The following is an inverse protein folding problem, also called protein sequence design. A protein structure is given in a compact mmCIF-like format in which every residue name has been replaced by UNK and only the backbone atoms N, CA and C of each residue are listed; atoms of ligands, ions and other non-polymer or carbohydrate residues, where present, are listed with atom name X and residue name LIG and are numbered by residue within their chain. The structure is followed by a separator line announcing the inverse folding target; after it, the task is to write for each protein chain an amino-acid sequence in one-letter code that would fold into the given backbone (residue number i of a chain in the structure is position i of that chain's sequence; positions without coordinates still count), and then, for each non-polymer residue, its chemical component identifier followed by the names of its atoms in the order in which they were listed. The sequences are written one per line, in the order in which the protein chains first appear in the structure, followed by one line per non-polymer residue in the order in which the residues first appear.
data_IF_471574556286
#
_entry.id   IF_471574556286
#
_cell.length_a   1.000
_cell.length_b   1.000
_cell.length_c   1.000
_cell.angle_alpha   90.00
_cell.angle_beta   90.00
_cell.angle_gamma   90.00
#
_symmetry.space_group_name_H-M   'P 1'
#
loop_
_entity.id
_entity.type
_entity.pdbx_description
1 polymer ?
#
# COMPACT_ATOMS: atom_id res chain seq x y z
N UNK A 1 -19.32 -5.47 8.21
CA UNK A 1 -18.12 -6.08 7.69
C UNK A 1 -17.05 -4.90 8.54
N UNK A 2 -16.26 -5.61 9.39
CA UNK A 2 -15.20 -4.33 10.46
C UNK A 2 -14.00 -4.48 9.53
N UNK A 3 -14.11 -3.33 9.54
CA UNK A 3 -12.43 -2.66 8.21
C UNK A 3 -12.39 -1.56 9.43
N UNK A 4 -10.77 -2.05 9.65
CA UNK A 4 -9.68 -0.85 10.47
C UNK A 4 -8.56 -0.27 9.36
N UNK A 5 -9.05 1.05 9.40
CA UNK A 5 -7.99 2.36 8.83
C UNK A 5 -6.47 1.94 9.89
N UNK A 6 -5.68 1.96 9.83
CA UNK A 6 -4.37 2.23 10.41
C UNK A 6 -3.23 2.40 9.32
N UNK A 7 -2.21 3.20 9.97
CA UNK A 7 -0.60 3.90 9.47
C UNK A 7 0.28 1.96 8.97
N UNK A 8 0.08 2.12 8.13
CA UNK A 8 1.37 0.73 7.73
C UNK A 8 2.69 0.88 8.27
N UNK A 9 2.53 -0.64 8.62
CA UNK A 9 3.74 -0.66 9.03
C UNK A 9 4.72 -2.10 8.41
N UNK A 10 5.83 -2.29 8.66
CA UNK A 10 6.57 -3.31 8.18
C UNK A 10 6.36 -4.57 8.46
N UNK A 11 5.45 -4.86 9.57
CA UNK A 11 4.85 -5.95 9.81
C UNK A 11 3.85 -6.55 8.58
N UNK A 12 3.13 -5.36 8.51
CA UNK A 12 1.65 -5.68 7.55
C UNK A 12 2.52 -5.61 5.13
N UNK A 13 3.99 -5.38 5.41
CA UNK A 13 4.91 -5.62 4.35
C UNK A 13 4.23 -6.11 3.15
N UNK A 14 4.18 -7.79 3.19
CA UNK A 14 4.07 -9.25 2.87
C UNK A 14 2.35 -9.52 2.43
N UNK A 15 1.16 -8.88 3.48
CA UNK A 15 -0.09 -9.01 3.20
C UNK A 15 -0.24 -7.81 2.55
N UNK A 16 0.24 -7.28 2.30
CA UNK A 16 -0.27 -5.46 1.39
C UNK A 16 0.23 -6.07 0.28
N UNK A 17 1.77 -6.49 -0.29
CA UNK A 17 1.88 -6.84 -1.30
C UNK A 17 1.52 -8.17 -1.88
N UNK A 18 0.90 -9.03 -1.05
CA UNK A 18 0.08 -10.00 -2.02
C UNK A 18 -1.55 -9.32 -2.35
N UNK A 19 -1.57 -8.37 -1.37
CA UNK A 19 -3.31 -7.98 -1.61
C UNK A 19 -2.84 -7.20 -2.53
N UNK A 20 -1.81 -6.44 -3.08
CA UNK A 20 -1.70 -5.45 -4.16
C UNK A 20 -1.57 -6.55 -5.66
N UNK A 21 -0.69 -7.91 -5.58
CA UNK A 21 -0.83 -8.66 -6.61
C UNK A 21 -2.05 -9.46 -7.09
N UNK A 22 -2.42 -9.70 -6.22
CA UNK A 22 -4.27 -9.92 -6.47
C UNK A 22 -5.16 -9.15 -6.84
N UNK A 23 -4.57 -7.75 -7.05
CA UNK A 23 -6.08 -6.64 -7.03
C UNK A 23 -5.77 -6.85 -8.76
N UNK A 24 -6.82 -6.22 -8.87
CA UNK A 24 -6.94 -5.50 -10.40
C UNK A 24 -6.06 -4.46 -10.83
N UNK A 25 -6.07 -3.39 -9.50
CA UNK A 25 -5.34 -2.31 -9.58
C UNK A 25 -3.33 -2.93 -9.80
N UNK A 26 -2.96 -4.04 -8.92
CA UNK A 26 -1.69 -4.87 -9.22
C UNK A 26 -1.78 -5.34 -10.45
N UNK A 27 -2.84 -5.88 -11.23
CA UNK A 27 -2.47 -6.68 -12.81
C UNK A 27 -2.36 -5.10 -13.58
N UNK A 28 -2.89 -4.15 -13.33
CA UNK A 28 -2.97 -2.91 -14.39
C UNK A 28 -1.73 -2.36 -14.51
N UNK A 29 -1.56 -2.18 -13.07
CA UNK A 29 -0.59 -0.94 -13.14
C UNK A 29 0.65 -1.38 -12.54
N UNK A 30 0.81 -2.79 -12.23
CA UNK A 30 2.13 -3.13 -11.90
C UNK A 30 2.71 -4.28 -12.24
N UNK A 31 2.94 -4.11 -13.88
CA UNK A 31 3.06 -5.12 -14.75
C UNK A 31 4.41 -6.26 -14.25
N UNK A 32 5.23 -5.97 -12.95
CA UNK A 32 5.94 -7.25 -12.57
C UNK A 32 6.10 -6.69 -11.47
N UNK A 33 6.26 -7.91 -10.49
CA UNK A 33 6.10 -8.08 -8.89
C UNK A 33 6.86 -7.30 -8.45
N UNK A 34 8.24 -6.79 -8.72
CA UNK A 34 9.07 -6.35 -8.19
C UNK A 34 9.12 -4.46 -8.34
N UNK A 35 7.76 -3.84 -9.18
CA UNK A 35 7.20 -3.00 -9.03
C UNK A 35 6.51 -2.67 -8.16
N UNK A 36 4.95 -3.70 -7.84
CA UNK A 36 4.58 -3.57 -7.09
C UNK A 36 5.15 -4.00 -5.03
N UNK A 37 5.77 -4.73 -5.25
CA UNK A 37 6.52 -4.65 -4.04
C UNK A 37 7.50 -3.23 -3.58
N UNK A 38 8.36 -2.83 -4.54
CA UNK A 38 8.80 -1.30 -4.48
C UNK A 38 7.76 -0.16 -3.94
N UNK A 39 7.04 0.00 -4.53
CA UNK A 39 5.67 0.97 -3.73
C UNK A 39 5.44 0.81 -2.56
N UNK A 40 4.67 -0.85 -2.47
CA UNK A 40 4.39 -0.68 -0.99
C UNK A 40 5.50 -0.46 0.52
N UNK A 41 6.80 -0.79 -0.52
CA UNK A 41 8.25 -0.65 0.39
C UNK A 41 8.47 0.57 0.91
N UNK A 42 8.28 1.38 -0.53
CA UNK A 42 8.30 3.23 -0.58
C UNK A 42 7.41 3.77 0.55
N UNK A 43 6.20 3.37 0.19
CA UNK A 43 5.07 3.95 0.90
C UNK A 43 5.04 3.70 2.35
N UNK A 44 5.80 2.61 2.85
CA UNK A 44 5.81 2.11 4.37
C UNK A 44 7.13 3.04 4.95
N UNK A 45 8.33 3.02 4.22
CA UNK A 45 9.10 3.52 4.77
C UNK A 45 9.42 5.41 4.65
N UNK A 46 8.59 5.76 3.96
CA UNK A 46 8.09 7.45 3.66
C UNK A 46 7.14 7.63 4.49
N UNK A 47 6.07 6.81 5.33
CA UNK A 47 5.17 6.50 6.46
C UNK A 47 4.08 7.17 6.04
N UNK A 48 4.14 7.08 4.59
CA UNK A 48 2.82 7.69 3.99
C UNK A 48 1.46 6.47 3.13
N UNK A 49 1.63 5.60 3.53
CA UNK A 49 0.33 3.96 3.52
C UNK A 49 0.09 3.93 4.83
N UNK A 50 -1.37 3.79 4.21
CA UNK A 50 -2.31 3.69 5.31
C UNK A 50 -2.93 2.35 4.67
N UNK A 51 -3.32 1.34 5.61
CA UNK A 51 -3.69 -0.18 5.34
C UNK A 51 -4.90 -0.46 5.61
N UNK A 52 -5.99 -1.00 5.01
CA UNK A 52 -7.43 -1.80 5.55
C UNK A 52 -7.02 -3.18 5.79
N UNK A 53 -7.31 -3.08 7.24
CA UNK A 53 -7.43 -4.16 7.46
C UNK A 53 -8.99 -4.88 7.87
N UNK A 54 -9.09 -6.13 7.75
CA UNK A 54 -9.62 -7.25 7.71
C UNK A 54 -9.78 -8.66 8.59
N UNK A 55 -10.12 -8.40 9.48
CA UNK A 55 -9.73 -9.41 10.80
C UNK A 55 -8.21 -9.86 10.48
N UNK A 56 -7.67 -8.48 10.87
CA UNK A 56 -6.00 -8.45 10.88
C UNK A 56 -5.35 -8.71 9.52
N UNK A 57 -5.59 -9.25 8.31
CA UNK A 57 -5.07 -8.87 6.97
C UNK A 57 -5.65 -7.87 6.66
N UNK A 58 -4.29 -7.41 5.64
CA UNK A 58 -4.18 -6.56 4.74
C UNK A 58 -5.15 -6.77 3.64
N UNK A 59 -6.52 -6.12 3.56
CA UNK A 59 -7.45 -6.07 2.42
C UNK A 59 -7.14 -4.96 1.42
N UNK A 60 -6.33 -4.36 1.90
CA UNK A 60 -5.62 -2.91 0.50
C UNK A 60 -5.19 -1.93 1.55
N UNK A 61 -4.33 -1.05 0.38
CA UNK A 61 -3.76 -0.07 0.64
C UNK A 61 -3.83 1.68 0.49
N UNK A 62 -3.55 2.38 0.79
CA UNK A 62 -3.78 3.66 -0.29
C UNK A 62 -2.42 4.40 0.28
N UNK A 63 -1.75 5.50 -0.84
CA UNK A 63 -0.42 6.08 -0.45
C UNK A 63 -0.71 7.26 -0.85
N UNK A 64 -0.60 8.66 0.13
CA UNK A 64 -0.70 9.78 0.20
C UNK A 64 0.77 10.37 -0.29
N UNK A 65 0.54 10.70 -1.50
CA UNK A 65 1.25 11.21 -1.96
C UNK A 65 1.36 12.93 -2.27
N UNK A 66 1.93 13.52 -1.30
CA UNK A 66 2.07 14.85 -0.75
C UNK A 66 2.81 15.64 -2.25
N UNK A 67 2.03 15.87 -3.25
CA UNK A 67 2.43 17.10 -4.14
C UNK A 67 2.85 18.47 -3.21
N UNK A 68 3.87 18.86 -3.17
CA UNK A 68 4.37 19.52 -2.86
C UNK A 68 4.85 20.55 -4.22
N UNK A 69 3.22 21.64 -4.25
CA UNK A 69 3.47 22.20 -5.24
C UNK A 69 4.63 23.23 -4.98
N UNK A 70 5.85 23.17 -6.13
CA UNK A 70 6.55 23.90 -5.77
C UNK A 70 6.19 25.68 -5.71
N UNK A 71 6.37 26.62 -5.19
CA UNK A 71 5.93 27.68 -4.99
C UNK A 71 7.05 28.60 -6.04
N UNK A 72 6.57 28.89 -6.78
CA UNK A 72 7.20 29.76 -7.92
C UNK A 72 7.96 31.19 -7.43
#
# INVERSE_FOLDING_TARGET
MDIKIKKGTMQHRKDCEEALLNSELGKRYFASERSGESAVLEGLEQGNLYIALIKDRCAGFFLFHRKVRPVK
#
